data_IF_146680897664
#
_entry.id   IF_146680897664
#
_cell.length_a   1.000
_cell.length_b   1.000
_cell.length_c   1.000
_cell.angle_alpha   90.00
_cell.angle_beta   90.00
_cell.angle_gamma   90.00
#
_symmetry.space_group_name_H-M   'P 1'
#
loop_
_entity.id
_entity.type
_entity.pdbx_description
1 polymer ?
#
# COMPACT_ATOMS: atom_id res chain seq x y z
N UNK A 1 -35.01 24.07 -11.14
CA UNK A 1 -34.17 24.49 -11.84
C UNK A 1 -32.91 24.22 -11.46
N UNK A 2 -32.89 22.68 -11.11
CA UNK A 2 -31.68 21.91 -10.40
C UNK A 2 -31.69 20.78 -10.21
N UNK A 3 -31.73 20.29 -11.78
CA UNK A 3 -30.98 19.16 -11.63
C UNK A 3 -30.08 18.48 -13.22
N UNK A 4 -29.59 19.58 -13.76
CA UNK A 4 -28.33 19.48 -14.90
C UNK A 4 -27.04 19.15 -14.56
N UNK A 5 -26.67 19.76 -13.00
CA UNK A 5 -25.34 20.26 -13.35
C UNK A 5 -24.50 18.91 -12.60
N UNK A 6 -25.02 17.68 -12.35
CA UNK A 6 -24.35 16.55 -11.78
C UNK A 6 -24.39 15.71 -12.87
N UNK A 7 -25.17 15.70 -14.35
CA UNK A 7 -24.92 14.42 -14.86
C UNK A 7 -23.77 15.05 -16.04
N UNK A 8 -22.99 16.07 -16.10
CA UNK A 8 -21.58 16.55 -17.03
C UNK A 8 -20.22 16.11 -16.85
N UNK A 9 -20.16 14.80 -15.82
CA UNK A 9 -18.83 13.98 -16.28
C UNK A 9 -19.56 12.60 -16.48
N UNK A 10 -20.14 12.05 -17.02
CA UNK A 10 -20.12 11.21 -17.39
C UNK A 10 -20.10 10.35 -19.29
N UNK A 11 -19.70 11.51 -19.94
CA UNK A 11 -19.26 11.91 -21.40
C UNK A 11 -18.26 12.63 -22.00
N UNK A 12 -16.61 11.97 -21.48
CA UNK A 12 -15.60 11.78 -22.47
C UNK A 12 -15.60 10.55 -23.39
N UNK A 13 -15.93 10.42 -24.37
CA UNK A 13 -15.23 9.37 -24.99
C UNK A 13 -13.75 9.30 -24.80
N UNK A 14 -13.78 8.28 -24.46
CA UNK A 14 -12.11 7.80 -23.94
C UNK A 14 -11.62 7.96 -23.17
N UNK A 15 -12.74 7.86 -21.86
CA UNK A 15 -12.58 6.72 -20.41
C UNK A 15 -13.31 5.64 -20.79
N UNK A 16 -12.80 5.12 -21.43
CA UNK A 16 -12.91 3.59 -21.40
C UNK A 16 -12.11 3.19 -20.45
N UNK A 17 -12.11 2.82 -18.73
CA UNK A 17 -11.79 2.26 -18.38
C UNK A 17 -10.67 1.31 -18.89
N UNK A 18 -9.26 1.43 -18.25
CA UNK A 18 -8.19 0.70 -19.53
C UNK A 18 -8.58 -0.99 -18.63
N UNK A 19 -8.57 -1.65 -19.39
CA UNK A 19 -8.66 -3.04 -19.20
C UNK A 19 -7.45 -3.39 -18.50
N UNK A 20 -6.33 -3.18 -18.79
CA UNK A 20 -5.32 -3.01 -18.57
C UNK A 20 -4.81 -2.79 -16.75
N UNK A 21 -5.94 -1.50 -16.63
CA UNK A 21 -6.33 -0.84 -14.95
C UNK A 21 -6.73 -2.01 -14.40
N UNK A 22 -7.95 -3.27 -14.47
CA UNK A 22 -7.93 -3.75 -13.95
C UNK A 22 -7.08 -4.65 -13.51
N UNK A 23 -6.36 -4.99 -14.11
CA UNK A 23 -5.36 -6.30 -14.30
C UNK A 23 -4.35 -5.94 -13.01
N UNK A 24 -4.28 -7.24 -11.77
CA UNK A 24 -3.59 -6.82 -10.51
C UNK A 24 -1.93 -6.60 -10.92
N UNK A 25 -0.76 -5.56 -10.64
CA UNK A 25 0.14 -5.90 -10.77
C UNK A 25 1.28 -6.99 -10.96
N UNK A 26 2.34 -7.12 -11.82
CA UNK A 26 2.73 -8.77 -11.90
C UNK A 26 3.50 -8.32 -10.67
N UNK A 27 3.46 -9.75 -9.86
CA UNK A 27 4.03 -10.81 -8.63
C UNK A 27 5.53 -9.51 -8.58
N UNK A 28 6.04 -10.23 -9.57
CA UNK A 28 7.33 -9.91 -9.72
C UNK A 28 7.89 -8.53 -9.13
N UNK A 29 7.13 -7.81 -9.83
CA UNK A 29 7.53 -6.36 -10.06
C UNK A 29 6.54 -6.18 -8.01
N UNK A 30 5.92 -6.47 -7.27
CA UNK A 30 5.43 -5.85 -6.10
C UNK A 30 6.37 -6.24 -5.05
N UNK A 31 7.04 -7.72 -5.44
CA UNK A 31 8.29 -8.16 -4.68
C UNK A 31 9.40 -7.21 -4.64
N UNK A 32 9.72 -6.85 -5.90
CA UNK A 32 10.74 -5.64 -6.26
C UNK A 32 10.55 -4.56 -5.77
N UNK A 33 9.54 -3.95 -5.69
CA UNK A 33 9.16 -2.43 -4.71
C UNK A 33 9.22 -2.78 -3.27
N UNK A 34 8.43 -3.82 -2.91
CA UNK A 34 8.50 -4.33 -1.65
C UNK A 34 10.23 -4.66 -0.68
N UNK A 35 10.85 -5.04 -1.79
CA UNK A 35 12.69 -5.19 -1.30
C UNK A 35 12.98 -3.91 -1.25
N UNK A 36 12.52 -2.66 -2.01
CA UNK A 36 13.53 -1.27 -2.03
C UNK A 36 12.81 -0.59 -1.01
N UNK A 37 11.38 -1.08 -0.54
CA UNK A 37 11.14 0.01 0.41
C UNK A 37 11.75 -0.53 1.70
N UNK A 38 11.32 -1.73 1.94
CA UNK A 38 12.18 -2.79 3.40
C UNK A 38 13.47 -2.21 3.45
N UNK A 39 14.66 -2.06 2.54
CA UNK A 39 15.61 -2.22 2.11
C UNK A 39 16.21 -0.12 2.71
N UNK A 40 15.20 0.42 2.18
CA UNK A 40 15.30 2.12 2.09
C UNK A 40 14.51 2.59 3.60
N UNK A 41 13.67 1.50 4.13
CA UNK A 41 13.29 2.23 5.66
C UNK A 41 14.40 1.42 6.75
N UNK A 42 15.52 0.54 5.77
CA UNK A 42 16.52 0.01 6.75
C UNK A 42 17.61 1.56 7.22
N UNK A 43 17.74 2.08 6.38
CA UNK A 43 18.50 3.19 6.01
C UNK A 43 17.96 4.83 6.09
N UNK A 44 17.16 4.49 6.63
CA UNK A 44 15.75 6.09 6.77
C UNK A 44 14.34 5.46 7.30
N UNK A 45 14.83 5.39 8.41
CA UNK A 45 13.40 4.77 8.96
C UNK A 45 12.15 5.95 8.75
N UNK A 46 10.55 4.97 8.39
CA UNK A 46 9.75 6.71 8.12
C UNK A 46 8.39 5.52 8.19
N UNK A 47 7.40 6.35 8.89
CA UNK A 47 6.03 6.08 9.20
C UNK A 47 5.40 5.74 7.52
N UNK A 48 6.22 6.68 6.75
CA UNK A 48 5.86 6.56 4.89
C UNK A 48 5.91 5.59 4.56
N UNK A 49 7.37 4.91 4.74
CA UNK A 49 7.87 4.13 3.57
C UNK A 49 7.33 2.66 4.86
N UNK A 50 6.89 2.39 5.95
CA UNK A 50 5.87 1.01 6.63
C UNK A 50 4.81 1.44 6.10
N UNK A 51 4.51 2.26 6.21
CA UNK A 51 2.96 2.07 5.02
C UNK A 51 2.84 2.03 3.72
N UNK A 52 3.79 2.25 2.87
CA UNK A 52 4.15 1.58 1.65
C UNK A 52 4.40 0.59 1.64
N UNK A 53 5.12 -0.36 2.33
CA UNK A 53 5.49 -1.63 3.01
C UNK A 53 4.27 -2.14 2.86
N UNK A 54 3.34 -1.87 3.76
CA UNK A 54 2.10 -2.39 3.97
C UNK A 54 1.05 -2.71 2.99
N UNK A 55 1.12 -1.42 2.39
CA UNK A 55 0.19 -1.18 1.36
C UNK A 55 0.52 -2.34 0.44
N UNK A 56 1.95 -2.01 -0.13
CA UNK A 56 2.26 -3.18 -1.51
C UNK A 56 2.03 -4.48 -0.78
N UNK A 57 1.95 -5.45 0.48
CA UNK A 57 1.91 -6.25 0.85
C UNK A 57 0.24 -6.54 0.71
N UNK A 58 0.08 -5.85 0.93
CA UNK A 58 -1.83 -6.22 0.92
C UNK A 58 -2.43 -6.68 -0.63
N UNK A 59 -1.45 -5.58 -1.39
CA UNK A 59 -1.86 -6.08 -3.09
C UNK A 59 -1.10 -7.47 -3.48
N UNK A 60 0.52 -7.86 -3.16
CA UNK A 60 0.62 -9.08 -3.01
C UNK A 60 -0.36 -10.01 -2.75
N UNK A 61 -0.70 -9.89 -1.22
CA UNK A 61 -1.78 -10.81 -0.61
C UNK A 61 -2.92 -11.29 -1.59
N UNK A 62 -3.55 -9.75 -2.40
CA UNK A 62 -4.81 -9.98 -2.99
C UNK A 62 -4.48 -10.73 -4.31
N UNK A 63 -2.83 -11.13 -4.83
CA UNK A 63 -2.63 -11.32 -5.91
C UNK A 63 -3.10 -13.22 -6.04
N UNK A 64 -3.52 -12.98 -7.54
CA UNK A 64 -4.39 -14.67 -7.68
C UNK A 64 -3.27 -15.67 -7.95
N UNK A 65 -1.77 -15.32 -8.40
CA UNK A 65 -0.58 -16.02 -7.93
C UNK A 65 -0.54 -16.80 -6.88
N UNK A 66 -0.91 -16.10 -5.82
CA UNK A 66 -0.29 -16.49 -4.61
C UNK A 66 -1.99 -16.77 -3.74
N UNK A 67 -2.87 -17.15 -4.37
CA UNK A 67 -3.94 -18.06 -3.99
C UNK A 67 -3.64 -19.38 -4.60
N UNK A 68 -2.74 -19.66 -4.92
CA UNK A 68 -2.25 -21.46 -5.54
C UNK A 68 -0.59 -21.45 -4.48
N UNK A 69 -0.49 -20.85 -4.44
CA UNK A 69 0.99 -21.44 -3.31
C UNK A 69 0.78 -20.80 -1.55
N UNK A 70 0.46 -21.78 -0.79
CA UNK A 70 -0.18 -21.74 0.41
C UNK A 70 1.38 -20.89 1.43
N UNK A 71 2.42 -21.91 0.83
CA UNK A 71 3.49 -21.61 1.71
C UNK A 71 4.00 -19.88 1.56
N UNK A 72 4.06 -19.39 -0.34
CA UNK A 72 3.98 -17.95 0.21
C UNK A 72 3.70 -16.85 0.57
N UNK A 73 2.18 -17.65 0.65
CA UNK A 73 1.23 -16.59 1.12
C UNK A 73 1.25 -16.23 2.92
N UNK A 74 1.54 -17.59 3.63
CA UNK A 74 1.62 -17.22 5.45
C UNK A 74 2.98 -16.66 5.16
N UNK A 75 4.34 -16.60 4.61
CA UNK A 75 5.10 -15.92 4.96
C UNK A 75 4.71 -14.25 4.57
N UNK A 76 3.67 -14.02 3.95
CA UNK A 76 3.65 -12.19 3.17
C UNK A 76 2.75 -12.35 4.37
N UNK A 77 1.55 -13.02 4.95
CA UNK A 77 1.02 -12.68 6.11
C UNK A 77 1.75 -11.97 7.42
N UNK A 78 2.23 -13.07 7.67
CA UNK A 78 3.17 -12.77 9.11
C UNK A 78 4.01 -11.51 8.35
N UNK A 79 4.60 -11.28 7.63
CA UNK A 79 5.69 -9.96 6.85
C UNK A 79 4.38 -8.88 7.28
N UNK A 80 3.24 -8.97 6.72
CA UNK A 80 2.02 -8.43 6.96
C UNK A 80 1.97 -7.56 8.17
N UNK A 81 1.56 -8.70 9.16
CA UNK A 81 1.54 -8.23 10.54
C UNK A 81 2.65 -7.73 11.36
N UNK A 82 3.66 -8.05 11.02
CA UNK A 82 5.00 -7.32 11.49
C UNK A 82 5.40 -6.15 11.09
N UNK A 83 4.71 -5.35 10.12
CA UNK A 83 5.05 -3.91 9.11
C UNK A 83 3.46 -3.48 9.93
N UNK A 84 2.46 -3.96 10.10
CA UNK A 84 1.16 -2.60 10.72
C UNK A 84 1.71 -2.63 12.21
N UNK A 85 2.30 -2.81 12.47
CA UNK A 85 2.71 -2.88 14.24
C UNK A 85 4.33 -1.74 13.81
N UNK A 86 5.04 -1.61 13.24
CA UNK A 86 5.72 -0.66 12.91
C UNK A 86 5.11 0.57 12.06
N UNK A 87 4.53 0.06 11.28
CA UNK A 87 3.45 1.75 10.89
C UNK A 87 2.56 2.50 11.82
N UNK A 88 2.06 1.97 12.82
CA UNK A 88 1.08 1.95 14.26
C UNK A 88 2.00 3.13 14.79
N UNK A 89 3.66 1.97 15.00
CA UNK A 89 4.39 2.84 16.64
C UNK A 89 4.87 4.07 16.47
N UNK A 90 4.64 4.75 15.19
CA UNK A 90 5.42 6.21 14.88
C UNK A 90 4.32 7.38 15.55
N UNK A 91 2.89 6.81 15.50
CA UNK A 91 2.39 7.98 15.98
C UNK A 91 2.31 8.14 17.60
N UNK A 92 3.41 7.99 18.38
CA UNK A 92 3.75 8.71 19.65
C UNK A 92 3.93 10.34 19.38
N UNK A 93 3.42 11.04 20.02
CA UNK A 93 3.37 12.48 20.12
C UNK A 93 5.04 12.49 20.68
N UNK A 94 6.08 13.17 20.23
CA UNK A 94 7.35 13.42 20.58
C UNK A 94 7.27 13.78 21.74
N UNK A 95 7.01 13.25 22.92
CA UNK A 95 6.73 13.87 24.68
C UNK A 95 8.07 14.29 24.84
N UNK A 96 8.54 14.64 24.27
CA UNK A 96 10.18 15.46 24.35
C UNK A 96 10.36 16.80 24.28
N UNK A 97 8.85 17.65 24.46
CA UNK A 97 8.59 18.73 24.55
C UNK A 97 8.36 19.56 25.55
N UNK A 98 8.77 18.62 26.61
CA UNK A 98 8.61 19.12 28.18
C UNK A 98 10.01 19.11 28.84
N UNK A 99 10.43 20.12 28.26
CA UNK A 99 11.68 20.52 29.24
C UNK A 99 12.50 21.99 28.89
N UNK A 100 11.95 22.74 29.12
CA UNK A 100 11.78 24.16 29.39
C UNK A 100 11.19 25.68 29.38
N UNK A 101 11.44 25.77 30.80
CA UNK A 101 10.94 26.79 31.63
C UNK A 101 10.98 26.81 33.41
#
# INVERSE_FOLDING_TARGET
MEDHCMQAIRTLPGLEPDPAADRPPRRDLLEAVLLYLMTRHTLQPSTGLARGVVYHLRQLLDHPELRTTPVDRSAYQELLRSWMLIACEDDRPDSAAISRH
#
